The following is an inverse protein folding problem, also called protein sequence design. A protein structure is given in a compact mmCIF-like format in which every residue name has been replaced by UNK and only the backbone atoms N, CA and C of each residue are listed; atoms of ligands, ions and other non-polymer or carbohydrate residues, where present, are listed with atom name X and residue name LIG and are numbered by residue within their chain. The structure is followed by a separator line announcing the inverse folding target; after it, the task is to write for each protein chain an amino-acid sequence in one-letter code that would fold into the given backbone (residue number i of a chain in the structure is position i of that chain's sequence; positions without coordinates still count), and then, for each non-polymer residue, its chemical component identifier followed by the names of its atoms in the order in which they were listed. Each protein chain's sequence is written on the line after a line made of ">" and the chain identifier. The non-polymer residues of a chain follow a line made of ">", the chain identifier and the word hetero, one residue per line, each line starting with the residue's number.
data_IF_475541160635
#
_entry.id   IF_475541160635
#
_cell.length_a   1.000
_cell.length_b   1.000
_cell.length_c   1.000
_cell.angle_alpha   90.00
_cell.angle_beta   90.00
_cell.angle_gamma   90.00
#
_symmetry.space_group_name_H-M   'P 1'
#
loop_
_entity.id
_entity.type
_entity.pdbx_description
1 polymer ?
#
# COMPACT_ATOMS: atom_id res chain seq x y z
N UNK A 1 -3.43 17.60 17.96
CA UNK A 1 -2.69 16.38 18.02
C UNK A 1 -3.54 16.04 19.20
N UNK A 2 -2.64 14.36 19.20
CA UNK A 2 -2.88 13.32 20.32
C UNK A 2 -1.93 13.06 20.81
N UNK A 3 -1.10 13.37 21.25
CA UNK A 3 -0.07 12.94 22.14
C UNK A 3 0.63 12.20 21.75
N UNK A 4 0.56 11.27 20.63
CA UNK A 4 1.53 9.87 20.43
C UNK A 4 2.61 10.59 19.93
N UNK A 5 3.86 9.71 20.31
CA UNK A 5 5.12 9.55 19.67
C UNK A 5 4.71 9.00 18.33
N UNK A 6 5.60 9.66 17.21
CA UNK A 6 5.43 9.09 15.54
C UNK A 6 7.01 8.63 15.34
N UNK A 7 7.03 7.18 15.21
CA UNK A 7 8.40 6.88 14.13
C UNK A 7 7.84 7.14 12.99
N UNK A 8 8.66 8.26 11.44
CA UNK A 8 8.12 8.21 10.61
C UNK A 8 9.40 7.45 9.96
N UNK A 9 8.91 6.90 8.59
CA UNK A 9 10.44 6.52 7.40
C UNK A 9 9.99 7.58 6.43
N UNK A 10 11.58 8.07 5.79
CA UNK A 10 11.92 8.64 4.57
C UNK A 10 12.50 7.76 3.97
N UNK A 11 12.63 7.44 2.60
CA UNK A 11 13.68 6.94 1.96
C UNK A 11 15.21 7.63 1.94
N UNK A 12 15.06 8.71 1.85
CA UNK A 12 16.24 9.77 1.92
C UNK A 12 15.98 10.65 3.22
N UNK A 13 17.16 10.98 4.06
CA UNK A 13 17.32 11.93 5.45
C UNK A 13 18.18 13.08 5.06
N UNK A 14 18.95 12.91 3.77
CA UNK A 14 19.88 14.02 3.31
C UNK A 14 19.36 14.66 2.53
N UNK A 15 17.40 14.54 1.81
CA UNK A 15 16.50 15.83 1.50
C UNK A 15 15.95 16.39 2.31
N UNK A 16 17.29 17.43 2.49
CA UNK A 16 16.42 18.52 3.51
C UNK A 16 14.96 18.78 3.19
N UNK A 17 14.61 19.30 2.16
CA UNK A 17 13.14 19.71 1.37
C UNK A 17 11.84 19.27 2.12
N UNK A 18 12.26 17.67 1.75
CA UNK A 18 11.23 16.39 2.36
C UNK A 18 11.37 16.41 3.91
N UNK A 19 12.66 16.79 4.78
CA UNK A 19 12.96 16.53 5.86
C UNK A 19 12.17 17.74 6.68
N UNK A 20 12.25 18.66 6.58
CA UNK A 20 12.30 20.10 6.83
C UNK A 20 10.50 20.32 6.63
N UNK A 21 10.07 19.50 5.81
CA UNK A 21 8.87 19.41 5.61
C UNK A 21 7.90 18.61 6.97
N UNK A 22 8.36 17.90 6.61
CA UNK A 22 7.82 16.89 8.62
C UNK A 22 8.11 17.52 9.51
N UNK A 23 9.51 17.84 9.86
CA UNK A 23 9.84 18.76 10.98
C UNK A 23 8.84 19.71 11.14
N UNK A 24 8.21 20.59 10.13
CA UNK A 24 7.26 21.88 10.19
C UNK A 24 6.56 21.50 10.97
N UNK A 25 6.16 20.11 11.62
CA UNK A 25 4.33 19.67 11.67
C UNK A 25 4.85 19.51 13.24
N UNK A 26 3.40 20.35 13.80
CA UNK A 26 3.91 20.68 15.16
C UNK A 26 4.07 19.43 16.21
N UNK A 27 4.63 20.29 17.36
CA UNK A 27 5.31 19.15 18.33
C UNK A 27 6.68 18.07 17.57
N UNK A 28 6.61 18.33 16.79
CA UNK A 28 7.98 17.41 15.58
C UNK A 28 9.29 17.43 16.43
N UNK A 29 9.73 18.16 17.20
CA UNK A 29 11.09 18.53 17.80
C UNK A 29 10.94 17.47 19.23
N UNK A 30 9.47 17.16 19.83
CA UNK A 30 9.76 16.20 20.99
C UNK A 30 8.98 14.83 20.84
N UNK A 31 8.05 14.88 19.68
CA UNK A 31 7.27 13.41 19.57
C UNK A 31 7.74 13.13 17.77
N UNK A 32 8.65 13.11 16.72
CA UNK A 32 8.77 13.04 15.73
C UNK A 32 9.98 11.77 15.57
N UNK A 33 10.39 11.11 16.17
CA UNK A 33 11.30 10.32 15.21
C UNK A 33 11.62 9.42 13.62
N UNK A 34 12.37 10.55 13.14
CA UNK A 34 12.83 10.29 11.46
C UNK A 34 13.72 9.02 11.41
N UNK A 35 13.18 7.84 10.52
CA UNK A 35 14.30 6.85 10.49
C UNK A 35 14.32 6.55 8.88
N UNK A 36 16.16 7.01 8.23
CA UNK A 36 15.53 6.13 7.14
C UNK A 36 15.62 4.53 6.60
N UNK A 37 14.77 4.54 5.76
CA UNK A 37 13.78 3.35 5.35
C UNK A 37 14.04 2.84 3.54
N UNK A 38 13.73 1.99 3.07
CA UNK A 38 13.29 2.21 1.78
C UNK A 38 12.50 0.48 1.85
N UNK A 39 11.09 0.92 1.20
CA UNK A 39 10.38 -0.45 0.96
C UNK A 39 10.77 -0.99 -0.48
N UNK A 40 11.79 -1.27 -0.80
CA UNK A 40 12.17 -1.74 -1.95
C UNK A 40 13.46 -2.82 -0.87
N UNK A 41 14.20 -2.38 -0.06
CA UNK A 41 14.97 -3.17 0.82
C UNK A 41 14.68 -3.59 2.39
N UNK A 42 13.15 -3.40 2.45
CA UNK A 42 12.60 -3.64 3.48
C UNK A 42 12.65 -4.75 4.33
N UNK A 43 13.02 -6.24 3.50
CA UNK A 43 13.38 -7.28 4.45
C UNK A 43 14.26 -6.95 5.49
N UNK A 44 15.57 -5.78 5.16
CA UNK A 44 16.64 -5.47 6.30
C UNK A 44 16.20 -5.00 7.08
N UNK A 45 15.51 -4.14 7.02
CA UNK A 45 15.07 -3.19 8.29
C UNK A 45 14.13 -3.85 9.39
N UNK A 46 14.75 -3.56 10.87
CA UNK A 46 13.92 -4.12 11.77
C UNK A 46 12.95 -3.35 12.35
N UNK A 47 12.79 -1.94 12.04
CA UNK A 47 11.81 -0.97 12.77
C UNK A 47 10.79 -0.32 12.35
N UNK A 48 10.07 -1.34 11.34
CA UNK A 48 8.63 -0.98 10.92
C UNK A 48 7.52 -0.83 11.57
N UNK A 49 7.16 0.04 12.38
CA UNK A 49 6.20 0.41 13.40
C UNK A 49 4.73 0.68 13.04
N UNK A 50 4.74 1.29 11.95
CA UNK A 50 3.64 1.78 10.64
C UNK A 50 4.18 2.08 10.04
N UNK A 51 3.14 1.90 8.62
CA UNK A 51 3.43 2.41 6.95
C UNK A 51 2.41 2.76 6.61
N UNK A 52 2.21 4.10 6.44
CA UNK A 52 1.22 4.36 5.14
C UNK A 52 1.40 4.20 4.06
N UNK A 53 1.07 3.53 3.57
CA UNK A 53 1.71 3.24 1.90
C UNK A 53 0.76 3.66 0.65
N UNK A 54 1.40 5.14 0.63
CA UNK A 54 0.81 6.00 -0.25
C UNK A 54 1.38 6.14 -1.96
N UNK A 55 0.45 4.81 -2.28
CA UNK A 55 0.96 5.20 -4.41
C UNK A 55 0.28 6.13 -4.83
N UNK A 56 0.61 7.07 -4.76
CA UNK A 56 -0.53 7.92 -6.05
C UNK A 56 -0.24 7.88 -7.14
N UNK A 57 -0.54 6.38 -8.04
CA UNK A 57 -0.31 6.18 -9.19
C UNK A 57 -1.17 7.33 -10.26
N UNK A 58 0.51 8.66 -11.00
CA UNK A 58 -0.07 9.26 -11.29
C UNK A 58 -0.30 8.96 -13.05
N UNK A 59 -1.70 8.77 -13.41
CA UNK A 59 -1.67 8.34 -15.16
C UNK A 59 -0.92 8.90 -15.89
N UNK A 60 0.60 8.86 -16.29
CA UNK A 60 1.12 8.78 -17.35
C UNK A 60 1.30 7.70 -18.65
N UNK A 61 0.86 8.16 -19.34
CA UNK A 61 0.37 7.23 -20.69
C UNK A 61 1.68 6.60 -20.73
N UNK A 62 1.76 5.45 -21.20
CA UNK A 62 2.64 4.28 -22.02
C UNK A 62 3.90 3.89 -21.15
N UNK A 63 4.19 2.93 -20.42
CA UNK A 63 5.22 2.24 -19.92
C UNK A 63 4.22 0.87 -19.48
N UNK A 64 3.47 -0.27 -19.85
CA UNK A 64 3.38 -1.38 -19.17
C UNK A 64 4.29 -1.71 -18.20
N UNK A 65 5.61 -1.93 -18.42
CA UNK A 65 7.16 -2.57 -17.56
C UNK A 65 6.31 -1.97 -16.36
N UNK A 66 6.71 -0.32 -16.19
CA UNK A 66 6.55 0.23 -14.81
C UNK A 66 5.51 0.10 -14.03
N UNK A 67 4.10 -0.07 -14.84
CA UNK A 67 3.00 -0.24 -13.75
C UNK A 67 3.04 -1.78 -13.28
N UNK A 68 3.40 -3.15 -13.87
CA UNK A 68 3.49 -4.32 -13.11
C UNK A 68 4.63 -3.74 -12.00
N UNK A 69 5.83 -3.26 -12.68
CA UNK A 69 6.98 -3.57 -11.44
C UNK A 69 6.36 -2.56 -9.82
N UNK A 70 6.05 -1.77 -10.83
CA UNK A 70 5.27 -1.01 -9.40
C UNK A 70 4.46 -1.83 -8.52
N UNK A 71 3.22 -2.81 -9.35
CA UNK A 71 1.92 -3.66 -8.28
C UNK A 71 3.12 -4.62 -7.33
N UNK A 72 3.94 -5.28 -8.08
CA UNK A 72 4.76 -6.26 -7.62
C UNK A 72 5.82 -5.53 -6.47
N UNK A 73 6.52 -4.46 -6.44
CA UNK A 73 7.34 -3.71 -5.22
C UNK A 73 6.21 -3.41 -4.19
N UNK A 74 4.64 -2.71 -4.87
CA UNK A 74 3.85 -2.50 -3.74
C UNK A 74 3.66 -3.40 -2.70
N UNK A 75 3.00 -5.27 -3.35
CA UNK A 75 2.78 -6.36 -2.83
C UNK A 75 4.09 -6.47 -1.78
N UNK A 76 5.20 -6.99 -2.73
CA UNK A 76 6.47 -7.18 -1.64
C UNK A 76 6.99 -6.01 -0.22
N UNK A 77 6.54 -5.30 -0.64
CA UNK A 77 6.61 -3.84 0.35
C UNK A 77 5.69 -3.96 1.59
N UNK A 78 4.18 -4.20 1.26
CA UNK A 78 3.25 -4.40 2.29
C UNK A 78 3.47 -5.81 3.00
N UNK A 79 4.21 -6.98 2.50
CA UNK A 79 4.34 -8.23 2.77
C UNK A 79 5.19 -8.04 4.20
N UNK A 80 6.61 -7.11 3.18
CA UNK A 80 8.03 -7.24 4.79
C UNK A 80 7.61 -6.34 5.69
N UNK A 81 6.38 -5.53 5.08
CA UNK A 81 6.12 -4.62 7.10
C UNK A 81 5.38 -5.42 7.42
N UNK A 82 4.46 -6.04 7.07
CA UNK A 82 3.60 -7.11 7.69
C UNK A 82 4.29 -7.89 8.56
N UNK A 83 5.17 -8.44 7.65
CA UNK A 83 6.28 -9.39 8.56
C UNK A 83 7.39 -9.66 9.53
N UNK A 84 7.60 -7.96 9.17
CA UNK A 84 8.87 -6.89 10.26
C UNK A 84 7.86 -6.59 11.12
N UNK A 85 6.19 -6.21 11.36
CA UNK A 85 5.59 -6.23 12.52
C UNK A 85 5.04 -7.31 13.06
N UNK A 86 4.96 -8.66 12.67
CA UNK A 86 4.80 -10.01 13.80
C UNK A 86 6.02 -10.47 13.88
N UNK A 87 7.17 -10.34 13.76
CA UNK A 87 8.46 -10.31 14.08
C UNK A 87 8.97 -9.55 15.51
N UNK A 88 8.40 -8.77 15.69
CA UNK A 88 8.89 -7.27 16.21
C UNK A 88 7.86 -7.59 17.71
N UNK A 89 7.16 -8.41 17.38
CA UNK A 89 6.14 -9.15 18.57
C UNK A 89 5.79 -7.35 19.74
N UNK A 90 5.57 -6.21 19.06
CA UNK A 90 5.42 -5.14 20.13
C UNK A 90 4.40 -4.24 18.98
N UNK A 91 4.25 -4.77 17.85
CA UNK A 91 3.08 -3.94 16.95
C UNK A 91 1.45 -4.85 17.55
N UNK A 92 0.65 -3.97 18.07
CA UNK A 92 -0.79 -4.15 18.55
C UNK A 92 -1.43 -4.19 17.14
N UNK A 93 -1.26 -3.27 16.21
CA UNK A 93 -1.86 -3.23 15.04
C UNK A 93 -1.31 -2.61 14.11
N UNK A 94 -1.60 -3.29 12.92
CA UNK A 94 -1.53 -2.83 11.46
C UNK A 94 -2.38 -2.33 11.02
N UNK A 95 -1.96 -1.31 10.47
CA UNK A 95 -3.49 -0.44 9.60
C UNK A 95 -2.88 -0.07 8.08
N UNK A 96 -3.27 -0.69 7.09
CA UNK A 96 -2.62 -0.84 5.92
C UNK A 96 -4.12 0.45 5.03
N UNK A 97 -3.61 1.12 4.35
CA UNK A 97 -4.53 2.55 3.73
C UNK A 97 -3.97 1.94 2.25
N UNK A 98 -5.30 1.58 1.95
CA UNK A 98 -5.73 0.96 0.93
C UNK A 98 -6.50 1.76 -0.62
N UNK A 99 -6.56 1.96 -1.25
CA UNK A 99 -7.61 3.15 -2.59
C UNK A 99 -8.90 2.27 -2.99
N UNK A 100 -9.85 3.17 -3.20
CA UNK A 100 -11.05 3.18 -3.36
C UNK A 100 -11.11 2.56 -4.53
N UNK A 101 -9.91 2.51 -5.57
CA UNK A 101 -9.68 1.79 -6.81
C UNK A 101 -9.68 0.16 -6.91
N UNK A 102 -9.14 -0.33 -6.07
CA UNK A 102 -9.76 -1.95 -5.60
C UNK A 102 -11.21 -2.28 -5.04
N UNK A 103 -12.08 -0.94 -5.16
CA UNK A 103 -13.32 -1.65 -4.82
C UNK A 103 -14.15 -1.53 -6.26
N UNK A 104 -14.73 -2.30 -6.18
CA UNK A 104 -16.04 -2.44 -7.47
C UNK A 104 -16.96 -2.75 -7.18
N UNK A 105 -17.85 -2.02 -7.53
CA UNK A 105 -19.71 -2.63 -7.51
C UNK A 105 -19.93 -3.99 -8.43
N UNK A 106 -18.81 -3.79 -9.23
CA UNK A 106 -19.13 -5.01 -10.58
C UNK A 106 -19.22 -6.00 -10.21
N UNK A 107 -20.32 -7.36 -10.69
CA UNK A 107 -20.79 -8.52 -10.02
C UNK A 107 -19.22 -9.43 -10.47
N UNK A 108 -19.29 -10.44 -10.11
CA UNK A 108 -18.21 -11.47 -10.52
C UNK A 108 -18.29 -12.23 -11.89
N UNK A 109 -19.48 -12.62 -12.11
CA UNK A 109 -19.98 -12.74 -13.35
C UNK A 109 -20.24 -12.00 -14.62
N UNK A 110 -19.57 -10.43 -14.44
CA UNK A 110 -19.86 -9.33 -14.97
C UNK A 110 -21.03 -9.32 -15.40
N UNK A 111 -22.42 -9.64 -15.31
CA UNK A 111 -23.43 -9.36 -15.32
C UNK A 111 -23.85 -7.97 -15.21
N UNK A 112 -23.45 -6.99 -14.36
CA UNK A 112 -23.55 -5.78 -13.97
C UNK A 112 -23.04 -5.35 -12.56
N UNK A 113 -23.90 -4.60 -11.69
CA UNK A 113 -23.03 -4.31 -10.86
C UNK A 113 -24.30 -4.26 -9.66
N UNK A 114 -23.14 -4.64 -8.28
CA UNK A 114 -24.29 -4.83 -7.17
C UNK A 114 -24.86 -3.54 -7.05
N UNK A 115 -26.36 -3.40 -6.20
CA UNK A 115 -26.55 -1.76 -5.85
C UNK A 115 -25.89 -1.33 -4.52
N UNK A 116 -25.83 -1.85 -3.87
CA UNK A 116 -24.23 -1.88 -2.07
C UNK A 116 -23.15 -1.82 -3.01
N UNK A 117 -22.02 -0.87 -2.53
CA UNK A 117 -20.71 -1.20 -2.33
C UNK A 117 -20.70 -1.66 -0.97
N UNK A 118 -19.67 -2.62 -0.44
CA UNK A 118 -19.49 -2.57 1.18
C UNK A 118 -18.33 -3.59 0.97
N UNK A 119 -17.27 -4.13 2.45
CA UNK A 119 -16.23 -4.87 2.30
C UNK A 119 -15.83 -5.86 1.43
N UNK A 120 -16.73 -6.11 0.80
CA UNK A 120 -16.93 -7.48 -0.20
C UNK A 120 -16.39 -7.23 -1.67
N UNK A 121 -16.70 -6.14 -2.43
CA UNK A 121 -16.36 -5.78 -3.30
C UNK A 121 -15.12 -5.41 -3.40
N UNK A 122 -14.60 -6.78 -4.21
CA UNK A 122 -13.03 -5.92 -5.06
C UNK A 122 -13.37 -5.97 -6.34
N UNK A 123 -12.45 -5.09 -6.92
CA UNK A 123 -12.36 -4.84 -8.24
C UNK A 123 -11.57 -5.98 -9.28
N UNK A 124 -12.43 -6.54 -9.64
CA UNK A 124 -12.11 -7.98 -10.51
C UNK A 124 -10.67 -7.81 -11.64
N UNK A 125 -9.99 -8.96 -11.25
CA UNK A 125 -8.32 -8.45 -12.11
C UNK A 125 -8.91 -9.12 -14.04
N UNK A 126 -9.66 -10.06 -13.92
CA UNK A 126 -10.09 -10.46 -15.01
C UNK A 126 -11.08 -10.00 -15.96
N UNK A 127 -12.06 -9.01 -15.61
CA UNK A 127 -12.92 -8.76 -16.27
C UNK A 127 -12.61 -7.42 -17.15
N UNK A 128 -12.82 -7.82 -18.55
CA UNK A 128 -12.58 -6.29 -19.62
C UNK A 128 -13.08 -5.33 -19.25
N UNK A 129 -12.68 -4.05 -18.37
CA UNK A 129 -13.75 -3.12 -18.61
C UNK A 129 -13.47 -2.66 -19.91
N UNK A 130 -14.75 -1.74 -20.37
CA UNK A 130 -14.58 -0.87 -21.18
C UNK A 130 -13.81 0.17 -21.59
N UNK A 131 -13.49 0.44 -20.12
CA UNK A 131 -12.39 1.71 -20.03
C UNK A 131 -11.29 0.59 -19.48
N UNK A 132 -11.29 0.19 -19.49
CA UNK A 132 -9.75 -1.08 -18.86
C UNK A 132 -8.67 -0.55 -19.29
N UNK A 133 -7.63 0.30 -19.68
CA UNK A 133 -6.46 0.48 -20.35
C UNK A 133 -5.95 -1.02 -20.09
N UNK A 134 -4.96 -1.56 -21.34
CA UNK A 134 -4.66 -2.98 -21.44
C UNK A 134 -3.64 -2.96 -20.43
N UNK A 135 -3.35 -2.52 -19.49
CA UNK A 135 -3.15 -2.80 -18.19
C UNK A 135 -3.28 -3.44 -16.76
N UNK A 136 -4.67 -3.66 -16.85
CA UNK A 136 -5.11 -4.95 -16.55
C UNK A 136 -4.84 -6.45 -16.76
N UNK A 137 -4.70 -6.66 -17.96
CA UNK A 137 -4.18 -7.98 -18.30
C UNK A 137 -3.25 -8.70 -17.97
N UNK A 138 -2.60 -7.72 -17.37
CA UNK A 138 -1.17 -8.58 -16.70
C UNK A 138 -1.37 -8.70 -15.22
N UNK A 139 -2.34 -8.26 -14.73
CA UNK A 139 -2.58 -9.29 -13.45
C UNK A 139 -3.76 -10.50 -13.41
N UNK A 140 -3.89 -10.39 -14.41
CA UNK A 140 -5.04 -11.66 -15.00
C UNK A 140 -3.85 -12.67 -15.18
N UNK A 141 -2.50 -12.95 -14.81
CA UNK A 141 -1.83 -14.00 -14.24
C UNK A 141 -1.64 -14.74 -12.99
N UNK A 142 -1.87 -13.34 -12.32
CA UNK A 142 -1.77 -13.22 -10.77
C UNK A 142 -2.80 -13.70 -9.96
N UNK A 143 -3.55 -14.35 -10.32
CA UNK A 143 -4.48 -14.34 -9.40
C UNK A 143 -4.83 -16.36 -8.87
N UNK A 144 -3.60 -16.78 -9.59
CA UNK A 144 -3.23 -18.27 -9.54
C UNK A 144 -2.30 -18.30 -8.08
N UNK A 145 -2.21 -16.88 -7.66
CA UNK A 145 -1.17 -16.70 -5.97
C UNK A 145 -2.80 -16.78 -5.01
N UNK A 146 -2.67 -17.90 -4.09
CA UNK A 146 -3.82 -17.95 -3.10
C UNK A 146 -3.81 -15.99 -2.40
N UNK A 147 -5.34 -15.95 -2.32
CA UNK A 147 -5.40 -14.84 -1.62
C UNK A 147 -5.05 -15.10 -0.34
N UNK A 148 -4.13 -13.91 0.29
CA UNK A 148 -3.81 -13.71 1.83
C UNK A 148 -4.84 -13.87 2.30
N UNK A 149 -5.13 -15.18 3.17
CA UNK A 149 -6.85 -15.26 3.65
C UNK A 149 -6.33 -14.80 5.20
N UNK A 150 -6.85 -13.56 5.69
CA UNK A 150 -6.95 -13.26 7.06
C UNK A 150 -8.52 -13.36 7.11
N UNK A 151 -8.55 -15.00 7.65
CA UNK A 151 -9.89 -15.02 8.39
C UNK A 151 -10.02 -14.15 9.41
N UNK A 152 -11.29 -14.67 9.61
CA UNK A 152 -12.15 -14.42 11.16
C UNK A 152 -11.51 -15.25 12.03
N UNK A 153 -11.13 -14.66 13.73
CA UNK A 153 -10.69 -15.94 14.40
C UNK A 153 -12.01 -16.63 14.97
#
# INVERSE_FOLDING_TARGET
>A
EKGYTVHATLRNLGDSSKVDLIKSLPDADSRLVLFQADIDTANESKQFKAVTLFSMLQHTESNHVILYLTHISAIAGANAIAMSCVRSRTVKRLIYTASVAATSPMKDDGSGFKDLVDETCWTPLHVPFPYSSDHLEVLKNFSKLSPLSFGPN
#
